data_IF_803985936515
#
_entry.id   IF_803985936515
#
_cell.length_a   1.000
_cell.length_b   1.000
_cell.length_c   1.000
_cell.angle_alpha   90.00
_cell.angle_beta   90.00
_cell.angle_gamma   90.00
#
_symmetry.space_group_name_H-M   'P 1'
#
loop_
_entity.id
_entity.type
_entity.pdbx_description
1 polymer ?
#
# COMPACT_ATOMS: atom_id res chain seq x y z
N UNK A 1 46.48 74.69 -1.58
CA UNK A 1 45.41 74.91 -2.84
C UNK A 1 44.11 73.90 -2.48
N UNK A 2 42.63 74.68 -2.43
CA UNK A 2 41.21 74.22 -2.28
C UNK A 2 40.52 74.60 -3.68
N UNK A 3 40.28 74.01 -4.58
CA UNK A 3 39.17 74.40 -5.61
C UNK A 3 37.95 74.27 -5.15
N UNK A 4 37.63 74.81 -5.16
CA UNK A 4 36.21 74.88 -4.84
C UNK A 4 34.89 74.80 -6.14
N UNK A 5 34.72 73.66 -6.49
CA UNK A 5 34.03 73.62 -7.97
C UNK A 5 32.34 74.14 -7.62
N UNK A 6 31.89 75.56 -8.31
CA UNK A 6 30.89 76.02 -8.27
C UNK A 6 29.92 75.23 -9.22
N UNK A 7 28.95 74.73 -8.43
CA UNK A 7 28.04 73.75 -9.18
C UNK A 7 26.63 74.54 -9.42
N UNK A 8 26.97 74.70 -10.87
CA UNK A 8 25.99 75.86 -11.37
C UNK A 8 24.39 74.82 -11.30
N UNK A 9 23.24 75.85 -10.51
CA UNK A 9 22.29 74.59 -10.60
C UNK A 9 21.38 75.34 -10.87
N UNK A 10 21.37 74.51 -12.51
CA UNK A 10 20.21 74.77 -13.72
C UNK A 10 18.28 74.57 -13.30
N UNK A 11 18.11 75.88 -12.50
CA UNK A 11 16.31 75.51 -12.26
C UNK A 11 15.84 74.63 -12.95
N UNK A 12 15.21 73.62 -12.55
CA UNK A 12 14.49 72.57 -13.76
C UNK A 12 12.95 73.50 -13.55
N UNK A 13 11.85 73.57 -14.84
CA UNK A 13 10.85 74.11 -14.54
C UNK A 13 9.93 73.47 -14.00
N UNK A 14 9.25 73.83 -12.66
CA UNK A 14 8.08 73.08 -11.82
C UNK A 14 7.16 72.29 -12.54
N UNK A 15 7.30 73.13 -13.82
CA UNK A 15 5.78 72.43 -14.30
C UNK A 15 6.17 71.13 -15.12
N UNK A 16 7.72 70.88 -15.32
CA UNK A 16 8.20 69.47 -15.71
C UNK A 16 8.33 68.34 -14.88
N UNK A 17 8.49 68.71 -13.55
CA UNK A 17 8.52 67.55 -12.52
C UNK A 17 7.24 66.98 -12.31
N UNK A 18 6.06 67.76 -12.49
CA UNK A 18 4.40 67.02 -12.45
C UNK A 18 4.49 65.96 -13.23
N UNK A 19 4.89 66.15 -14.29
CA UNK A 19 4.69 65.43 -15.32
C UNK A 19 5.44 63.76 -15.42
N UNK A 20 6.87 64.31 -15.05
CA UNK A 20 7.42 62.55 -14.27
C UNK A 20 6.92 61.84 -13.62
N UNK A 21 6.36 62.85 -12.33
CA UNK A 21 5.80 61.82 -11.55
C UNK A 21 4.62 61.67 -12.03
N UNK A 22 3.66 61.96 -13.00
CA UNK A 22 2.28 61.53 -12.93
C UNK A 22 2.74 60.14 -14.16
N UNK A 23 4.03 59.95 -14.68
CA UNK A 23 4.30 59.35 -15.90
C UNK A 23 4.98 57.46 -15.10
N UNK A 24 5.79 58.10 -14.09
CA UNK A 24 6.24 57.16 -12.97
C UNK A 24 4.97 56.69 -12.31
N UNK A 25 3.98 57.01 -11.65
CA UNK A 25 2.83 56.63 -11.20
C UNK A 25 2.34 55.88 -12.19
N UNK A 26 1.78 55.96 -13.37
CA UNK A 26 1.22 55.26 -14.33
C UNK A 26 2.23 54.11 -14.41
N UNK A 27 3.57 54.01 -14.68
CA UNK A 27 4.26 53.37 -15.00
C UNK A 27 3.99 52.33 -14.09
N UNK A 28 4.76 52.57 -12.69
CA UNK A 28 4.13 51.75 -11.35
C UNK A 28 2.53 51.28 -11.53
N UNK A 29 1.40 51.61 -11.26
CA UNK A 29 0.35 51.16 -11.38
C UNK A 29 0.66 49.74 -12.65
N UNK A 30 1.11 50.14 -13.91
CA UNK A 30 0.87 49.28 -14.61
C UNK A 30 2.11 47.69 -14.96
N UNK A 31 2.92 48.23 -13.95
CA UNK A 31 4.08 47.06 -13.34
C UNK A 31 3.67 46.33 -12.32
N UNK A 32 2.80 46.98 -11.53
CA UNK A 32 1.80 45.88 -10.47
C UNK A 32 0.66 45.00 -10.82
N UNK A 33 -0.02 45.51 -11.52
CA UNK A 33 -0.64 44.77 -12.20
C UNK A 33 -0.68 43.27 -12.96
N UNK A 34 0.52 43.92 -13.59
CA UNK A 34 1.32 42.88 -14.54
C UNK A 34 1.99 41.77 -13.66
N UNK A 35 2.05 41.92 -12.48
CA UNK A 35 3.45 41.16 -11.71
C UNK A 35 2.36 40.60 -10.85
N UNK A 36 1.05 40.69 -10.42
CA UNK A 36 0.13 40.09 -9.65
C UNK A 36 -0.69 39.11 -10.95
N UNK A 37 -1.01 39.75 -11.95
CA UNK A 37 -1.31 38.49 -13.18
C UNK A 37 -0.84 37.28 -13.04
N UNK A 38 0.94 37.61 -13.60
CA UNK A 38 1.65 36.48 -13.63
C UNK A 38 1.88 35.33 -12.02
N UNK A 39 1.81 36.43 -10.78
CA UNK A 39 1.82 35.33 -9.72
C UNK A 39 0.92 34.60 -9.56
N UNK A 40 -0.75 35.36 -9.79
CA UNK A 40 -1.71 34.13 -9.55
C UNK A 40 -1.91 33.06 -10.78
N UNK A 41 -0.80 33.18 -12.06
CA UNK A 41 -1.58 31.87 -12.75
C UNK A 41 -0.45 31.14 -12.19
N UNK A 42 0.96 31.66 -11.43
CA UNK A 42 1.45 30.74 -11.20
C UNK A 42 1.22 29.58 -9.85
N UNK A 43 0.35 30.36 -9.17
CA UNK A 43 0.13 29.81 -7.89
C UNK A 43 -1.21 28.66 -8.72
N UNK A 44 -2.12 29.22 -9.28
CA UNK A 44 -3.26 28.29 -10.00
C UNK A 44 -2.47 26.85 -10.50
N UNK A 45 -1.47 26.98 -11.29
CA UNK A 45 -1.34 25.93 -11.81
C UNK A 45 -0.60 25.15 -10.73
N UNK A 46 0.54 25.34 -9.95
CA UNK A 46 1.00 24.80 -8.77
C UNK A 46 -0.06 24.33 -7.76
N UNK A 47 -1.65 25.00 -7.70
CA UNK A 47 -2.40 24.07 -6.93
C UNK A 47 -2.77 22.88 -7.77
N UNK A 48 -2.97 23.43 -8.93
CA UNK A 48 -3.70 22.34 -9.53
C UNK A 48 -2.72 20.82 -9.54
N UNK A 49 -1.84 21.07 -10.29
CA UNK A 49 -0.23 20.46 -9.64
C UNK A 49 -0.89 19.54 -8.10
N UNK A 50 -0.38 19.99 -7.20
CA UNK A 50 -0.70 19.17 -6.49
C UNK A 50 -1.82 18.57 -5.53
N UNK A 51 -3.26 19.36 -6.40
CA UNK A 51 -4.44 18.51 -5.94
C UNK A 51 -4.05 17.08 -7.44
N UNK A 52 -3.57 17.32 -8.46
CA UNK A 52 -3.41 16.17 -9.06
C UNK A 52 -2.52 15.04 -8.35
N UNK A 53 -1.59 15.19 -7.65
CA UNK A 53 -0.48 14.75 -7.17
C UNK A 53 -1.31 14.26 -6.29
N UNK A 54 -1.84 14.50 -5.09
CA UNK A 54 -2.91 14.19 -4.22
C UNK A 54 -4.20 13.30 -4.79
N UNK A 55 -4.52 13.72 -5.57
CA UNK A 55 -5.33 12.75 -6.06
C UNK A 55 -4.84 11.54 -6.43
N UNK A 56 -3.65 11.61 -7.25
CA UNK A 56 -2.91 10.24 -7.62
C UNK A 56 -2.68 9.49 -6.84
N UNK A 57 -2.02 10.09 -5.53
CA UNK A 57 -1.42 9.33 -4.48
C UNK A 57 -2.73 8.86 -3.46
N UNK A 58 -3.84 8.98 -4.02
CA UNK A 58 -5.14 8.24 -2.89
C UNK A 58 -5.48 7.73 -4.32
N UNK A 59 -5.89 7.11 -5.30
CA UNK A 59 -6.02 6.12 -6.50
C UNK A 59 -4.89 5.26 -6.32
N UNK A 60 -3.82 6.22 -5.66
CA UNK A 60 -2.41 4.37 -5.79
C UNK A 60 -2.88 3.60 -4.26
N UNK A 61 -2.86 4.86 -3.22
CA UNK A 61 -3.02 3.86 -2.10
C UNK A 61 -4.11 3.06 -2.19
N UNK A 62 -5.92 3.31 -2.46
CA UNK A 62 -6.45 2.96 -2.96
C UNK A 62 -6.36 1.42 -3.59
N UNK A 63 -5.56 1.34 -4.85
CA UNK A 63 -5.22 -0.08 -5.36
C UNK A 63 -4.28 -0.87 -4.61
N UNK A 64 -3.48 -0.33 -3.82
CA UNK A 64 -2.98 -0.94 -3.34
C UNK A 64 -3.48 -1.59 -2.46
N UNK A 65 -4.40 -1.11 -1.86
CA UNK A 65 -5.30 -1.79 -0.55
C UNK A 65 -6.12 -2.75 -1.07
N UNK A 66 -6.52 -2.30 -2.16
CA UNK A 66 -7.72 -3.44 -3.09
C UNK A 66 -6.45 -5.28 -3.54
N UNK A 67 -5.42 -4.73 -3.82
CA UNK A 67 -4.16 -5.38 -4.08
C UNK A 67 -3.81 -6.73 -3.07
N UNK A 68 -3.79 -5.72 -2.15
CA UNK A 68 -3.44 -6.79 -0.63
C UNK A 68 -4.98 -7.54 -0.10
N UNK A 69 -5.97 -7.18 -0.15
CA UNK A 69 -6.92 -7.70 -0.14
C UNK A 69 -7.25 -8.70 -0.98
N UNK A 70 -6.95 -8.92 -2.31
CA UNK A 70 -7.14 -9.86 -3.19
C UNK A 70 -5.88 -10.81 -2.99
N UNK A 71 -4.59 -10.40 -2.32
CA UNK A 71 -3.44 -11.37 -2.21
C UNK A 71 -3.70 -12.24 -0.63
N UNK A 72 -4.43 -11.52 0.08
CA UNK A 72 -4.40 -11.76 1.41
C UNK A 72 -5.66 -12.98 1.32
N UNK A 73 -6.81 -12.61 0.30
CA UNK A 73 -7.83 -14.13 0.33
C UNK A 73 -7.48 -14.76 -0.47
N UNK A 74 -6.21 -14.97 -1.51
CA UNK A 74 -5.68 -16.36 -2.00
C UNK A 74 -5.02 -16.92 -0.81
N UNK A 75 -4.27 -16.33 0.35
CA UNK A 75 -3.49 -17.20 0.92
C UNK A 75 -4.57 -17.61 1.84
N UNK A 76 -5.70 -17.28 2.38
CA UNK A 76 -6.41 -17.83 2.66
C UNK A 76 -7.06 -18.93 2.49
N UNK A 77 -7.41 -18.84 1.13
CA UNK A 77 -8.02 -19.92 0.56
C UNK A 77 -7.01 -20.98 -0.06
N UNK A 78 -5.61 -20.51 -0.08
CA UNK A 78 -4.69 -21.63 -0.52
C UNK A 78 -4.79 -22.27 1.06
N UNK A 79 -4.59 -21.78 2.26
CA UNK A 79 -4.67 -22.51 3.35
C UNK A 79 -5.56 -23.30 3.85
N UNK A 80 -7.32 -22.91 3.33
CA UNK A 80 -7.92 -24.01 3.37
C UNK A 80 -8.00 -24.95 2.93
N UNK A 81 -7.33 -24.68 1.26
CA UNK A 81 -7.25 -25.56 0.39
C UNK A 81 -5.87 -26.94 0.87
N UNK A 82 -5.07 -26.64 1.56
CA UNK A 82 -4.13 -27.22 2.25
C UNK A 82 -4.58 -27.95 3.36
N UNK A 83 -5.38 -27.39 4.41
CA UNK A 83 -5.83 -27.92 5.53
C UNK A 83 -7.33 -29.13 4.89
N UNK A 84 -8.04 -29.39 3.84
CA UNK A 84 -9.08 -29.91 3.61
C UNK A 84 -8.09 -31.68 3.02
N UNK A 85 -6.69 -30.98 2.35
CA UNK A 85 -5.94 -32.35 1.63
C UNK A 85 -5.59 -33.07 3.10
N UNK A 86 -4.73 -32.24 4.13
CA UNK A 86 -4.72 -32.85 5.58
C UNK A 86 -5.85 -33.34 6.15
N UNK A 87 -6.85 -32.95 6.33
CA UNK A 87 -8.20 -33.37 6.79
C UNK A 87 -8.39 -34.87 5.95
N UNK A 88 -8.25 -35.19 4.73
CA UNK A 88 -8.48 -36.07 3.81
C UNK A 88 -7.47 -37.13 4.10
N UNK A 89 -6.07 -36.66 4.44
CA UNK A 89 -5.17 -37.55 4.86
C UNK A 89 -5.45 -38.07 6.31
N UNK A 90 -5.89 -37.75 6.84
CA UNK A 90 -5.86 -37.72 8.65
C UNK A 90 -7.21 -38.64 8.45
N UNK A 91 -8.14 -38.58 8.19
CA UNK A 91 -9.28 -39.44 7.99
C UNK A 91 -8.98 -40.59 7.14
N UNK A 92 -8.27 -40.78 5.68
CA UNK A 92 -7.36 -41.90 5.63
C UNK A 92 -6.82 -43.00 6.92
N UNK A 93 -6.32 -42.18 7.72
CA UNK A 93 -5.24 -42.53 8.64
C UNK A 93 -6.08 -42.69 10.02
N UNK A 94 -7.53 -42.84 9.87
CA UNK A 94 -8.83 -43.06 10.64
C UNK A 94 -8.12 -42.04 11.99
N UNK A 95 -7.75 -40.78 11.75
CA UNK A 95 -7.17 -40.03 12.63
C UNK A 95 -8.35 -38.54 12.93
N UNK A 96 -9.40 -38.41 13.20
CA UNK A 96 -10.96 -38.48 13.31
C UNK A 96 -10.92 -36.86 13.91
N UNK A 97 -9.91 -37.04 15.08
CA UNK A 97 -9.83 -35.30 15.87
C UNK A 97 -8.89 -35.11 14.49
N UNK A 98 -7.51 -35.13 14.12
CA UNK A 98 -6.80 -34.17 13.33
C UNK A 98 -7.77 -33.90 12.04
N UNK A 99 -8.61 -34.83 11.71
CA UNK A 99 -9.25 -34.98 10.55
C UNK A 99 -10.35 -33.33 10.61
N UNK A 100 -10.59 -33.21 11.72
CA UNK A 100 -11.84 -32.39 12.25
C UNK A 100 -11.35 -30.89 12.88
N UNK A 101 -10.31 -31.29 13.85
CA UNK A 101 -9.41 -30.12 13.43
C UNK A 101 -8.91 -29.37 12.36
N UNK A 102 -8.73 -30.33 11.06
CA UNK A 102 -8.05 -29.47 10.19
C UNK A 102 -9.27 -29.24 9.27
N UNK A 103 -10.73 -29.59 9.30
CA UNK A 103 -12.08 -29.15 8.58
C UNK A 103 -12.45 -27.77 9.35
N UNK A 104 -12.52 -27.84 10.28
CA UNK A 104 -12.55 -26.42 11.11
C UNK A 104 -11.90 -25.58 11.39
N UNK A 105 -10.56 -25.90 10.77
CA UNK A 105 -9.48 -24.56 10.33
C UNK A 105 -9.07 -24.49 8.84
N UNK A 106 -9.77 -25.27 7.85
CA UNK A 106 -10.12 -25.07 7.07
C UNK A 106 -11.43 -23.55 6.86
N UNK A 107 -12.37 -24.27 7.20
CA UNK A 107 -13.60 -23.35 7.61
C UNK A 107 -13.30 -22.07 8.17
N UNK A 108 -12.38 -21.96 9.17
CA UNK A 108 -12.09 -21.04 9.74
C UNK A 108 -11.06 -19.72 8.94
N UNK A 109 -10.26 -20.69 7.98
CA UNK A 109 -9.58 -19.48 7.41
C UNK A 109 -10.65 -18.88 5.92
N UNK A 110 -11.07 -19.95 5.24
CA UNK A 110 -12.44 -19.40 4.64
C UNK A 110 -13.65 -18.18 5.51
N UNK A 111 -13.26 -17.91 6.22
CA UNK A 111 -14.55 -16.99 6.87
C UNK A 111 -13.12 -15.58 7.45
N UNK A 112 -11.93 -15.86 6.99
CA UNK A 112 -11.52 -14.40 6.82
C UNK A 112 -11.24 -14.25 5.21
N UNK A 113 -12.00 -14.52 4.93
CA UNK A 113 -11.53 -13.72 3.09
C UNK A 113 -12.51 -13.16 3.06
N UNK A 114 -12.14 -11.56 2.53
CA UNK A 114 -12.93 -10.57 2.61
C UNK A 114 -13.40 -10.38 1.24
N UNK A 115 -14.57 -9.23 1.12
CA UNK A 115 -14.65 -9.28 -0.05
C UNK A 115 -14.03 -8.71 -0.76
N UNK A 116 -14.25 -9.27 -2.42
CA UNK A 116 -12.89 -8.43 -3.50
C UNK A 116 -14.07 -9.03 -4.68
N UNK A 117 -13.91 -8.35 -5.54
CA UNK A 117 -14.52 -8.23 -7.17
C UNK A 117 -14.03 -9.59 -7.60
N UNK A 118 -12.68 -10.75 -7.58
CA UNK A 118 -11.94 -11.41 -7.82
C UNK A 118 -12.94 -12.83 -7.01
N UNK A 119 -13.10 -12.57 -6.23
CA UNK A 119 -14.05 -13.69 -5.63
C UNK A 119 -15.27 -13.58 -5.33
N UNK A 120 -15.77 -15.01 -5.19
CA UNK A 120 -17.72 -15.15 -5.31
C UNK A 120 -17.69 -15.07 -3.84
N UNK A 121 -17.60 -14.39 -3.30
CA UNK A 121 -17.67 -14.13 -1.83
C UNK A 121 -18.93 -14.67 -0.83
N UNK A 122 -20.33 -15.03 -1.51
CA UNK A 122 -21.19 -15.64 -1.05
C UNK A 122 -21.11 -17.05 -1.45
N UNK A 123 -20.34 -17.54 -2.14
CA UNK A 123 -19.99 -18.99 -2.56
C UNK A 123 -18.81 -19.20 -1.40
N UNK A 124 -17.79 -18.23 -1.28
CA UNK A 124 -16.70 -18.52 0.09
C UNK A 124 -17.62 -18.98 1.49
N UNK A 125 -18.48 -18.23 1.96
CA UNK A 125 -19.17 -18.12 3.12
C UNK A 125 -20.23 -19.53 2.95
N UNK A 126 -20.84 -19.95 2.12
CA UNK A 126 -21.73 -21.03 1.82
C UNK A 126 -21.10 -22.24 2.67
N UNK A 127 -19.48 -21.82 1.52
CA UNK A 127 -18.50 -23.70 1.68
C UNK A 127 -17.91 -23.37 3.24
N UNK A 128 -17.59 -22.15 4.02
CA UNK A 128 -17.07 -22.37 4.90
C UNK A 128 -18.51 -22.82 5.98
N UNK A 129 -19.43 -22.40 5.96
CA UNK A 129 -20.80 -22.94 6.72
C UNK A 129 -20.99 -24.19 6.36
N UNK A 130 -20.89 -24.69 5.11
CA UNK A 130 -20.68 -26.08 5.13
C UNK A 130 -20.04 -27.04 5.55
N UNK A 131 -18.51 -26.52 5.58
CA UNK A 131 -17.90 -27.12 6.67
C UNK A 131 -17.96 -27.57 7.80
N UNK A 132 -18.18 -25.80 8.42
CA UNK A 132 -18.24 -26.02 9.96
C UNK A 132 -19.27 -26.73 10.40
N UNK A 133 -20.45 -27.28 9.78
CA UNK A 133 -21.51 -28.19 9.77
C UNK A 133 -21.22 -29.60 9.61
N UNK A 134 -20.12 -30.09 9.06
CA UNK A 134 -19.66 -30.71 8.71
C UNK A 134 -18.83 -31.56 10.11
N UNK A 135 -19.32 -32.73 10.25
CA UNK A 135 -18.48 -33.56 11.04
C UNK A 135 -18.12 -34.98 11.29
N UNK A 136 -17.16 -35.38 11.08
CA UNK A 136 -16.44 -36.68 10.89
C UNK A 136 -16.61 -37.61 11.94
N UNK A 137 -17.50 -38.94 11.32
CA UNK A 137 -18.00 -39.67 12.50
C UNK A 137 -17.05 -40.80 11.93
N UNK A 138 -16.22 -41.77 13.16
CA UNK A 138 -15.58 -42.94 13.01
C UNK A 138 -17.20 -44.26 12.83
N UNK A 139 -18.19 -43.64 13.26
CA UNK A 139 -19.24 -45.02 12.81
C UNK A 139 -19.87 -44.43 11.02
N UNK A 140 -19.78 -43.51 10.29
CA UNK A 140 -20.40 -43.13 9.40
C UNK A 140 -19.16 -44.05 8.00
N UNK A 141 -19.90 -44.11 6.84
CA UNK A 141 -19.62 -44.48 5.78
C UNK A 141 -18.08 -43.68 5.39
N UNK A 142 -16.90 -44.08 5.49
CA UNK A 142 -15.83 -43.10 4.99
C UNK A 142 -15.47 -43.11 3.80
N UNK A 143 -15.68 -43.52 3.23
CA UNK A 143 -15.49 -43.66 1.26
C UNK A 143 -16.88 -41.99 1.07
N UNK A 144 -17.72 -42.19 1.47
CA UNK A 144 -18.62 -41.35 1.45
C UNK A 144 -18.13 -39.77 2.17
N UNK A 145 -18.09 -39.86 3.11
CA UNK A 145 -17.04 -39.21 4.21
C UNK A 145 -15.81 -38.30 3.31
N UNK A 146 -14.76 -39.07 2.33
CA UNK A 146 -13.81 -38.93 1.54
C UNK A 146 -14.50 -38.06 0.49
N UNK A 147 -15.50 -38.88 -0.41
CA UNK A 147 -15.73 -37.99 -1.37
C UNK A 147 -16.37 -36.63 -0.75
N UNK A 148 -17.04 -36.19 -0.17
CA UNK A 148 -17.58 -34.76 0.46
C UNK A 148 -16.32 -34.14 0.30
N UNK A 149 -15.03 -34.77 0.84
CA UNK A 149 -14.35 -33.94 1.28
C UNK A 149 -13.33 -33.36 0.03
N UNK A 150 -13.64 -33.86 -0.74
CA UNK A 150 -12.91 -34.12 -2.20
C UNK A 150 -13.37 -33.03 -2.53
N UNK A 151 -15.02 -33.41 -2.49
CA UNK A 151 -15.79 -31.83 -3.17
C UNK A 151 -15.54 -31.00 -3.12
N UNK A 152 -15.78 -30.85 -1.46
CA UNK A 152 -15.10 -29.33 -1.06
C UNK A 152 -13.78 -29.20 -1.40
N UNK A 153 -12.67 -29.57 -2.01
CA UNK A 153 -11.61 -29.29 -2.57
C UNK A 153 -11.68 -28.89 -3.67
N UNK A 154 -12.57 -29.48 -4.36
CA UNK A 154 -12.92 -29.16 -5.88
C UNK A 154 -13.82 -27.76 -6.21
N UNK A 155 -14.86 -27.70 -5.48
CA UNK A 155 -15.30 -26.46 -4.90
C UNK A 155 -14.49 -25.28 -5.09
N UNK A 156 -13.44 -25.65 -3.85
CA UNK A 156 -12.27 -24.53 -3.41
C UNK A 156 -11.52 -24.41 -4.69
N UNK A 157 -11.35 -24.89 -5.64
CA UNK A 157 -10.28 -25.02 -6.67
C UNK A 157 -11.16 -23.91 -7.78
N UNK A 158 -12.36 -24.59 -7.96
CA UNK A 158 -12.76 -23.53 -8.53
C UNK A 158 -13.52 -21.46 -8.02
N UNK A 159 -12.96 -22.04 -6.93
CA UNK A 159 -13.50 -20.19 -5.95
C UNK A 159 -11.89 -20.07 -5.91
N UNK A 160 -10.78 -20.28 -6.12
CA UNK A 160 -9.37 -19.61 -6.38
C UNK A 160 -9.13 -19.43 -7.45
N UNK A 161 -9.34 -18.03 -8.11
CA UNK A 161 -8.91 -17.45 -9.58
C UNK A 161 -8.09 -18.00 -9.72
N UNK A 162 -7.93 -18.85 -11.23
CA UNK A 162 -6.54 -19.42 -11.67
C UNK A 162 -5.94 -18.03 -12.21
N UNK A 163 -4.53 -18.38 -11.31
CA UNK A 163 -3.84 -17.02 -11.26
C UNK A 163 -3.33 -16.99 -12.69
N UNK A 164 -4.03 -15.87 -13.40
CA UNK A 164 -3.40 -15.64 -14.49
C UNK A 164 -1.98 -15.58 -14.78
N UNK A 165 -0.81 -16.39 -15.81
CA UNK A 165 0.14 -16.57 -15.30
C UNK A 165 0.76 -14.96 -15.20
N UNK A 166 1.60 -14.73 -14.24
CA UNK A 166 2.18 -13.89 -14.01
C UNK A 166 3.57 -13.46 -14.91
N UNK A 167 3.44 -14.20 -16.38
CA UNK A 167 4.57 -14.33 -17.24
C UNK A 167 4.62 -13.48 -18.04
N UNK A 168 3.00 -12.84 -18.69
CA UNK A 168 2.89 -12.10 -19.92
C UNK A 168 3.82 -10.60 -19.86
N UNK A 169 4.10 -10.12 -19.10
CA UNK A 169 5.04 -8.59 -19.28
C UNK A 169 6.53 -8.46 -18.99
N UNK A 170 6.80 -9.70 -18.97
CA UNK A 170 8.44 -9.54 -18.34
C UNK A 170 9.45 -9.68 -19.64
N UNK A 171 9.07 -9.74 -20.90
CA UNK A 171 9.70 -10.14 -22.01
C UNK A 171 9.54 -9.22 -23.41
N UNK A 172 8.98 -8.33 -23.22
CA UNK A 172 8.55 -6.86 -24.45
C UNK A 172 9.65 -6.02 -24.05
N UNK A 173 10.79 -6.28 -23.20
CA UNK A 173 11.77 -4.46 -22.86
C UNK A 173 12.98 -4.90 -23.59
N UNK A 174 13.59 -5.55 -24.02
CA UNK A 174 14.53 -6.32 -25.22
C UNK A 174 14.30 -5.31 -26.33
N UNK A 175 14.46 -4.56 -26.64
CA UNK A 175 14.66 -3.32 -27.79
C UNK A 175 15.86 -2.76 -27.09
N UNK A 176 16.76 -2.38 -27.61
CA UNK A 176 17.94 -1.84 -27.70
C UNK A 176 18.05 -0.43 -27.70
N UNK A 177 19.11 0.07 -26.76
CA UNK A 177 19.99 0.93 -26.52
C UNK A 177 21.33 0.65 -27.04
N UNK A 178 21.58 0.73 -28.22
CA UNK A 178 22.53 0.61 -28.93
C UNK A 178 22.54 2.26 -29.29
N UNK A 179 22.97 2.95 -28.37
CA UNK A 179 23.23 4.51 -28.30
C UNK A 179 24.46 4.69 -27.92
N UNK A 180 25.70 4.20 -28.49
CA UNK A 180 26.87 4.30 -28.35
C UNK A 180 27.31 6.20 -27.93
N UNK A 181 27.17 6.53 -26.73
CA UNK A 181 28.03 7.91 -26.85
C UNK A 181 28.96 7.66 -25.67
N UNK A 182 30.23 7.49 -25.80
CA UNK A 182 31.63 7.87 -24.84
C UNK A 182 31.08 8.87 -24.60
N UNK A 183 31.65 9.09 -23.36
CA UNK A 183 31.60 10.64 -22.45
C UNK A 183 32.44 10.34 -21.00
N UNK A 184 33.28 10.07 -21.01
CA UNK A 184 34.59 10.03 -20.27
C UNK A 184 33.97 11.48 -18.74
N UNK A 185 34.32 10.81 -17.74
CA UNK A 185 34.45 11.65 -16.62
C UNK A 185 34.83 10.78 -15.33
N UNK A 186 36.53 11.17 -14.90
CA UNK A 186 37.31 10.54 -13.90
C UNK A 186 36.82 11.09 -12.92
N UNK A 187 36.87 10.72 -11.66
CA UNK A 187 36.59 11.47 -10.57
C UNK A 187 37.10 10.71 -9.27
N UNK A 188 38.54 10.61 -9.07
CA UNK A 188 38.97 10.14 -8.09
C UNK A 188 38.96 10.07 -6.61
N UNK A 189 38.09 8.88 -6.12
CA UNK A 189 37.87 9.18 -4.58
C UNK A 189 38.49 7.90 -4.19
N UNK A 190 39.73 8.15 -3.48
CA UNK A 190 40.73 7.49 -2.84
C UNK A 190 40.24 7.63 -1.18
N UNK A 191 39.57 5.86 -0.67
CA UNK A 191 39.75 5.60 0.54
C UNK A 191 40.29 3.87 1.16
N UNK A 192 41.87 4.36 1.08
CA UNK A 192 42.24 3.13 1.95
C UNK A 192 41.59 3.26 3.42
N UNK A 193 41.43 2.01 4.22
CA UNK A 193 42.30 0.61 3.64
C UNK A 193 42.69 -0.12 5.13
N UNK A 194 43.35 -1.00 4.98
CA UNK A 194 43.21 -2.02 6.48
C UNK A 194 42.10 -2.55 7.06
N UNK A 195 41.94 -4.16 7.68
CA UNK A 195 43.15 -4.96 7.22
C UNK A 195 42.76 -5.76 8.47
N UNK A 196 42.54 -6.99 8.34
CA UNK A 196 42.04 -7.89 9.26
C UNK A 196 42.27 -9.79 9.04
N UNK A 197 43.42 -10.40 9.71
CA UNK A 197 43.61 -11.60 9.09
C UNK A 197 42.60 -12.56 9.50
N UNK A 198 42.12 -13.54 8.97
CA UNK A 198 41.43 -15.14 9.67
C UNK A 198 43.03 -15.53 10.35
N UNK A 199 41.98 -16.02 11.41
CA UNK A 199 42.54 -17.78 11.32
C UNK A 199 41.32 -19.04 11.83
N UNK A 200 42.30 -20.29 11.38
CA UNK A 200 41.56 -21.12 12.10
C UNK A 200 40.75 -21.95 12.52
N UNK A 201 39.52 -22.40 12.50
CA UNK A 201 39.35 -24.65 13.07
C UNK A 201 39.13 -23.97 14.63
N UNK A 202 38.22 -23.95 14.85
CA UNK A 202 37.62 -25.09 15.96
C UNK A 202 36.25 -25.26 16.27
N UNK A 203 36.00 -26.55 16.78
CA UNK A 203 34.87 -27.38 16.77
C UNK A 203 34.15 -26.93 17.95
N UNK A 204 32.52 -26.42 18.19
CA UNK A 204 31.81 -25.94 19.20
C UNK A 204 30.60 -26.98 18.68
N UNK A 205 30.06 -27.72 18.73
CA UNK A 205 28.70 -28.57 18.83
C UNK A 205 27.76 -27.63 19.64
N UNK A 206 26.77 -26.78 19.57
CA UNK A 206 25.77 -26.01 20.27
C UNK A 206 24.22 -27.02 20.66
N UNK A 207 24.87 -27.62 21.75
CA UNK A 207 23.68 -28.47 22.38
C UNK A 207 22.75 -27.36 22.94
N UNK A 208 21.48 -27.78 22.89
CA UNK A 208 20.43 -26.83 23.72
C UNK A 208 19.25 -25.93 22.82
N UNK A 209 18.52 -27.05 22.37
CA UNK A 209 17.21 -26.26 22.34
C UNK A 209 16.42 -25.68 23.77
N UNK A 210 16.87 -24.67 23.60
CA UNK A 210 15.81 -23.61 24.93
C UNK A 210 14.82 -23.18 24.10
N UNK A 211 13.32 -24.07 24.22
CA UNK A 211 12.41 -23.60 23.89
C UNK A 211 12.08 -22.14 25.10
N UNK A 212 12.13 -20.82 23.96
CA UNK A 212 10.91 -19.87 24.97
C UNK A 212 9.92 -19.99 25.15
N UNK A 213 8.57 -20.40 25.93
CA UNK A 213 7.56 -20.03 26.24
C UNK A 213 7.36 -18.85 26.84
N UNK A 214 7.58 -17.83 26.16
CA UNK A 214 7.24 -16.48 26.05
C UNK A 214 6.01 -16.10 25.43
N UNK A 215 4.79 -17.00 24.60
CA UNK A 215 3.57 -16.62 24.47
C UNK A 215 2.71 -15.43 25.17
N UNK A 216 3.56 -14.58 25.80
CA UNK A 216 2.10 -12.86 26.47
C UNK A 216 1.20 -12.84 25.75
N UNK A 217 0.37 -13.12 26.03
CA UNK A 217 -1.06 -12.78 25.41
C UNK A 217 -1.55 -11.57 25.79
N UNK A 218 -1.23 -10.60 25.25
CA UNK A 218 -1.39 -9.32 25.26
C UNK A 218 -2.77 -8.89 24.81
N UNK A 219 -3.91 -9.39 25.79
CA UNK A 219 -5.06 -9.41 25.93
C UNK A 219 -5.39 -7.31 26.13
N UNK A 220 -4.54 -6.73 25.01
CA UNK A 220 -5.31 -5.13 25.13
C UNK A 220 -6.22 -5.13 23.97
N UNK A 221 -7.63 -5.42 24.38
CA UNK A 221 -8.91 -4.89 23.58
C UNK A 221 -9.48 -4.02 24.52
N UNK A 222 -8.48 -3.10 24.34
CA UNK A 222 -9.23 -1.24 24.86
C UNK A 222 -10.35 -1.26 24.00
N UNK A 223 -11.61 -1.66 23.66
CA UNK A 223 -13.13 -1.31 23.23
C UNK A 223 -12.77 0.23 24.13
N UNK A 224 -12.35 1.47 23.05
CA UNK A 224 -12.75 3.02 22.71
C UNK A 224 -14.93 2.83 22.43
N UNK A 225 -15.49 2.44 23.37
CA UNK A 225 -16.51 3.05 22.84
C UNK A 225 -16.87 4.27 23.93
N UNK A 226 -16.44 5.36 22.76
CA UNK A 226 -17.00 6.88 23.23
C UNK A 226 -16.85 7.54 21.44
N UNK A 227 -17.80 7.59 21.19
CA UNK A 227 -18.23 8.89 20.30
C UNK A 227 -19.71 8.88 19.76
N UNK A 228 -21.13 8.97 20.71
CA UNK A 228 -22.78 9.07 20.59
C UNK A 228 -22.30 10.34 20.28
N UNK A 229 -21.65 11.14 19.19
CA UNK A 229 -22.55 12.37 18.68
C UNK A 229 -23.77 12.58 18.52
N UNK A 230 -24.38 12.93 19.47
CA UNK A 230 -25.55 13.80 19.78
C UNK A 230 -25.66 14.66 18.79
N UNK A 231 -26.07 14.12 17.23
CA UNK A 231 -26.55 15.39 16.30
C UNK A 231 -28.06 15.65 16.82
N UNK A 232 -28.33 16.59 17.68
CA UNK A 232 -29.24 17.93 18.18
C UNK A 232 -29.98 18.09 16.71
N UNK A 233 -31.07 17.32 15.92
CA UNK A 233 -31.74 18.56 14.98
C UNK A 233 -32.77 19.38 15.83
N UNK A 234 -32.01 20.67 15.42
CA UNK A 234 -32.69 21.56 15.19
C UNK A 234 -34.24 21.62 14.42
N UNK A 235 -34.88 20.97 14.82
CA UNK A 235 -35.97 21.68 14.04
C UNK A 235 -36.83 22.91 14.09
N UNK A 236 -35.92 23.82 13.17
CA UNK A 236 -36.28 25.00 12.94
C UNK A 236 -37.83 25.11 12.55
N UNK A 237 -39.26 25.12 13.62
CA UNK A 237 -40.52 25.60 13.52
C UNK A 237 -40.89 26.96 13.14
N UNK A 238 -40.82 27.35 11.89
CA UNK A 238 -41.15 29.07 11.88
C UNK A 238 -42.38 29.13 11.88
N UNK A 239 -43.36 30.28 11.91
CA UNK A 239 -44.73 30.57 12.29
C UNK A 239 -45.46 30.82 11.09
#
# INVERSE_FOLDING_TARGET
>A
MNSTSSTSSKGFPLKSFGILLLLAFLGGVGAYFYGLSQGRAALATQKTEFETQIQSAREETQKSKDEVVTINNRVHLLDAQNRLYRAAVALDRRNFGIANTALQGAAAALGQVKESPDVPFARVQSLAAALQKTNINVAANLENQRARLLAFAEEMEDLTPSAAPLEAEATSGTSDPSGESAGANAGAGSGAGSGGTAPTEEEAVPSENAVSSDNATSADNAVSTENSVSNSVIENSAP
#
